data_IF_527665115300
#
_entry.id   IF_527665115300
#
_cell.length_a   1.000
_cell.length_b   1.000
_cell.length_c   1.000
_cell.angle_alpha   90.00
_cell.angle_beta   90.00
_cell.angle_gamma   90.00
#
_symmetry.space_group_name_H-M   'P 1'
#
loop_
_entity.id
_entity.type
_entity.pdbx_description
1 polymer ?
#
# COMPACT_ATOMS: atom_id res chain seq x y z
N UNK A 1 1.38 5.96 5.58
CA UNK A 1 -0.22 6.11 6.12
C UNK A 1 -0.84 5.58 4.77
N UNK A 2 -2.18 4.98 5.36
CA UNK A 2 -3.41 4.66 3.95
C UNK A 2 -4.40 5.28 4.33
N UNK A 3 -5.53 5.33 3.59
CA UNK A 3 -6.82 5.84 3.74
C UNK A 3 -7.47 4.81 4.67
N UNK A 4 -6.91 3.71 5.31
CA UNK A 4 -8.43 2.96 6.30
C UNK A 4 -7.41 3.88 7.98
N UNK A 5 -6.44 4.57 7.45
CA UNK A 5 -5.46 4.87 8.92
C UNK A 5 -5.88 5.92 9.07
N UNK A 6 -6.33 7.23 8.52
CA UNK A 6 -7.17 7.90 8.53
C UNK A 6 -8.64 7.96 8.86
N UNK A 7 -9.21 7.00 9.22
CA UNK A 7 -10.48 6.66 9.87
C UNK A 7 -10.76 6.59 11.64
N UNK A 8 -8.90 6.40 12.46
CA UNK A 8 -8.44 6.73 13.61
C UNK A 8 -8.73 8.73 14.09
N UNK A 9 -7.51 9.22 12.86
CA UNK A 9 -8.14 10.74 12.92
C UNK A 9 -9.69 11.17 12.68
N UNK A 10 -10.13 10.33 11.99
CA UNK A 10 -11.70 11.36 11.95
C UNK A 10 -12.41 10.84 13.54
N UNK A 11 -12.52 9.74 13.67
CA UNK A 11 -12.67 9.27 15.02
C UNK A 11 -12.15 9.96 16.55
N UNK A 12 -11.54 10.61 16.27
CA UNK A 12 -10.77 11.78 17.48
C UNK A 12 -11.28 12.87 16.98
N UNK A 13 -11.32 13.55 16.07
CA UNK A 13 -11.78 14.56 15.49
C UNK A 13 -13.18 14.54 15.48
N UNK A 14 -14.02 13.82 15.60
CA UNK A 14 -15.36 13.76 15.72
C UNK A 14 -15.68 13.55 17.30
N UNK A 15 -14.45 13.16 18.27
CA UNK A 15 -14.85 12.92 19.37
C UNK A 15 -14.02 13.86 20.20
N UNK A 16 -13.66 15.01 19.61
CA UNK A 16 -12.26 15.46 20.38
C UNK A 16 -11.91 15.98 21.23
N UNK A 17 -13.26 16.31 22.28
CA UNK A 17 -13.54 16.40 23.62
C UNK A 17 -13.01 15.25 24.19
N UNK A 18 -13.69 14.39 24.11
CA UNK A 18 -13.18 12.61 24.87
C UNK A 18 -11.59 12.25 24.52
N UNK A 19 -11.42 12.32 23.18
CA UNK A 19 -10.46 11.74 22.69
C UNK A 19 -8.95 12.44 22.33
N UNK A 20 -8.95 13.49 22.21
CA UNK A 20 -7.77 14.47 21.35
C UNK A 20 -7.09 14.60 23.37
N UNK A 21 -5.30 14.57 22.71
CA UNK A 21 -4.36 14.67 23.74
C UNK A 21 -4.66 13.51 24.92
N UNK A 22 -5.26 12.31 24.83
CA UNK A 22 -5.02 11.38 25.91
C UNK A 22 -3.81 10.92 25.95
N UNK A 23 -2.87 10.68 26.86
CA UNK A 23 -1.25 9.92 27.28
C UNK A 23 -1.66 9.17 27.73
N UNK A 24 -0.21 8.75 27.55
CA UNK A 24 0.10 7.49 29.31
C UNK A 24 0.59 8.24 29.98
N UNK A 25 0.33 8.40 31.37
CA UNK A 25 0.56 8.91 32.49
C UNK A 25 2.28 9.24 33.05
N UNK A 26 2.92 7.96 32.38
CA UNK A 26 4.33 7.90 32.77
C UNK A 26 4.89 8.21 31.37
N UNK A 27 4.13 8.72 30.04
CA UNK A 27 4.89 8.67 28.67
C UNK A 27 4.73 10.13 28.35
N UNK A 28 4.53 11.27 29.37
CA UNK A 28 4.10 12.06 28.76
C UNK A 28 4.53 13.23 27.02
N UNK A 29 5.59 12.55 26.64
CA UNK A 29 6.24 13.00 25.64
C UNK A 29 5.86 12.18 24.76
N UNK A 30 5.51 11.00 24.89
CA UNK A 30 4.79 9.92 23.51
C UNK A 30 3.60 10.62 22.79
N UNK A 31 3.56 10.09 22.06
CA UNK A 31 2.64 10.17 21.09
C UNK A 31 0.88 9.89 21.32
N UNK A 32 0.21 10.92 21.19
CA UNK A 32 -1.28 10.31 22.08
C UNK A 32 -1.78 8.80 21.78
N UNK A 33 -2.16 8.30 22.82
CA UNK A 33 -2.52 6.97 22.88
C UNK A 33 -3.26 6.28 21.91
N UNK A 34 -4.13 7.45 21.76
CA UNK A 34 -5.24 7.21 19.75
C UNK A 34 -4.46 7.55 18.46
N UNK A 35 -3.36 7.73 18.88
CA UNK A 35 -2.10 7.60 17.22
C UNK A 35 -2.06 6.35 16.78
N UNK A 36 -1.92 6.08 15.44
CA UNK A 36 -1.08 5.10 14.87
C UNK A 36 -0.03 4.49 15.18
N UNK A 37 0.94 5.47 15.41
CA UNK A 37 2.54 5.41 15.98
C UNK A 37 2.33 4.32 16.95
N UNK A 38 1.50 4.89 18.61
CA UNK A 38 1.29 3.98 19.19
C UNK A 38 0.49 2.99 19.52
N UNK A 39 -0.75 2.79 18.50
CA UNK A 39 -1.02 1.55 18.38
C UNK A 39 -0.61 0.76 18.24
N UNK A 40 0.25 0.59 17.20
CA UNK A 40 1.37 -0.17 15.97
C UNK A 40 2.59 -0.27 16.77
N UNK A 41 2.91 0.20 17.58
CA UNK A 41 3.96 0.60 18.56
C UNK A 41 4.85 0.62 17.58
N UNK A 42 5.11 1.98 17.04
CA UNK A 42 6.03 1.71 16.05
C UNK A 42 7.23 2.08 15.92
N UNK A 43 7.55 2.98 17.41
CA UNK A 43 9.04 3.08 18.08
C UNK A 43 9.42 1.66 18.86
N UNK A 44 8.84 0.98 19.34
CA UNK A 44 9.59 0.05 19.84
C UNK A 44 9.66 -0.99 18.74
N UNK A 45 9.18 -0.97 17.80
CA UNK A 45 9.51 -1.53 16.28
C UNK A 45 10.76 -1.17 15.81
N UNK A 46 10.98 -0.05 15.54
CA UNK A 46 11.99 0.18 14.91
C UNK A 46 11.10 0.71 13.55
N UNK A 47 10.01 1.08 13.64
CA UNK A 47 8.95 1.42 12.10
C UNK A 47 9.03 2.63 12.11
N UNK A 48 9.85 3.43 10.63
CA UNK A 48 9.20 4.82 10.48
C UNK A 48 7.94 4.88 9.66
N UNK A 49 6.96 5.55 10.20
CA UNK A 49 6.04 6.07 10.18
C UNK A 49 6.12 7.47 9.19
N UNK A 50 5.57 7.04 8.20
CA UNK A 50 5.34 8.23 6.77
C UNK A 50 3.90 8.38 6.95
N UNK A 51 3.71 9.86 7.89
CA UNK A 51 2.47 10.56 7.82
C UNK A 51 1.77 11.03 6.57
N UNK A 52 0.74 11.41 6.47
CA UNK A 52 0.03 13.07 5.19
C UNK A 52 -0.03 12.58 4.18
N UNK A 53 -0.90 10.84 4.17
CA UNK A 53 -1.96 10.84 3.12
C UNK A 53 -2.45 11.64 2.60
N UNK A 54 -3.18 11.70 1.27
CA UNK A 54 -2.37 11.05 0.07
C UNK A 54 -1.56 11.01 -0.59
N UNK A 55 -0.79 12.73 0.27
CA UNK A 55 0.50 12.69 -0.46
C UNK A 55 1.87 12.35 -0.03
N UNK A 56 1.65 11.02 0.77
CA UNK A 56 2.61 10.59 1.52
C UNK A 56 3.02 9.40 0.72
N UNK A 57 4.88 10.14 0.55
CA UNK A 57 5.72 8.89 -0.24
C UNK A 57 6.89 8.66 0.31
N UNK A 58 7.33 7.33 0.31
CA UNK A 58 9.03 7.09 0.43
C UNK A 58 9.85 6.93 -0.32
N UNK A 59 10.72 7.50 -0.35
CA UNK A 59 11.42 7.28 -1.31
C UNK A 59 12.47 6.77 -1.41
N UNK A 60 12.46 5.30 -2.13
CA UNK A 60 13.70 4.19 -2.45
C UNK A 60 14.50 4.78 -2.97
N UNK A 61 14.89 5.43 -4.03
CA UNK A 61 15.81 6.30 -4.27
C UNK A 61 15.43 7.20 -5.60
N UNK A 62 16.44 8.55 -5.91
CA UNK A 62 15.50 9.14 -6.29
C UNK A 62 14.66 9.24 -7.89
N UNK A 63 14.10 7.93 -7.89
CA UNK A 63 13.86 7.89 -8.89
C UNK A 63 12.29 6.78 -8.86
N UNK A 64 12.40 6.09 -8.04
CA UNK A 64 11.40 5.44 -7.50
C UNK A 64 10.42 5.23 -5.77
N UNK A 65 9.77 6.02 -5.48
CA UNK A 65 8.85 6.38 -4.61
C UNK A 65 7.71 4.96 -4.40
N UNK A 66 7.86 4.90 -2.99
CA UNK A 66 6.15 4.03 -2.78
C UNK A 66 5.53 4.58 -1.94
N UNK A 67 4.10 4.40 -2.11
CA UNK A 67 3.24 5.34 -1.85
C UNK A 67 1.85 4.34 -1.25
N UNK A 68 0.82 4.70 -0.36
CA UNK A 68 -0.21 4.05 -0.62
C UNK A 68 -1.27 4.13 -1.35
N UNK A 69 -1.44 4.80 -2.30
CA UNK A 69 -2.47 5.88 -3.50
C UNK A 69 -3.88 6.61 -2.66
N UNK A 70 -3.66 6.74 -3.78
CA UNK A 70 -5.11 7.76 -3.80
C UNK A 70 -6.29 7.24 -4.65
N UNK A 71 -5.54 6.82 -5.85
CA UNK A 71 -6.75 6.11 -7.13
C UNK A 71 -6.97 5.37 -7.15
N UNK A 72 -8.38 5.03 -7.63
CA UNK A 72 -8.59 3.78 -7.99
C UNK A 72 -9.65 3.85 -9.28
N UNK A 73 -9.21 3.28 -10.31
CA UNK A 73 -10.32 3.52 -11.58
C UNK A 73 -10.50 1.76 -11.55
N UNK A 74 -12.02 1.40 -12.03
CA UNK A 74 -12.74 0.67 -11.84
C UNK A 74 -12.15 -0.42 -13.34
N UNK A 75 -11.75 -0.05 -14.13
CA UNK A 75 -11.02 -0.62 -15.57
C UNK A 75 -9.55 -1.19 -15.32
N UNK A 76 -8.90 -1.05 -13.94
CA UNK A 76 -7.88 -1.44 -14.02
C UNK A 76 -6.85 -0.82 -15.09
N UNK A 77 -7.02 0.64 -14.75
CA UNK A 77 -5.67 1.39 -15.28
C UNK A 77 -5.08 2.36 -14.53
N UNK A 78 -5.05 2.16 -13.15
CA UNK A 78 -4.66 3.46 -12.51
C UNK A 78 -2.83 3.26 -12.11
N UNK A 79 -2.31 2.40 -12.49
CA UNK A 79 -0.75 2.23 -12.93
C UNK A 79 -0.85 3.15 -14.22
N UNK A 80 -1.83 3.09 -15.31
CA UNK A 80 -1.50 3.99 -16.11
C UNK A 80 -1.61 5.50 -15.85
N UNK A 81 -2.75 6.06 -14.62
CA UNK A 81 -2.79 7.26 -14.38
C UNK A 81 -1.71 7.74 -13.41
N UNK A 82 -1.06 6.64 -12.86
CA UNK A 82 0.42 7.15 -11.83
C UNK A 82 1.64 8.13 -12.75
N UNK A 83 1.83 7.09 -14.18
CA UNK A 83 2.86 6.49 -15.07
C UNK A 83 2.73 8.21 -15.79
N UNK A 84 0.85 8.46 -16.54
CA UNK A 84 1.00 9.59 -17.08
C UNK A 84 0.98 11.00 -15.97
N UNK A 85 0.65 10.77 -15.25
CA UNK A 85 0.76 12.03 -13.92
C UNK A 85 2.05 12.37 -13.58
N UNK A 86 3.26 11.60 -13.41
CA UNK A 86 4.88 11.89 -12.72
C UNK A 86 5.49 10.77 -14.18
N UNK A 87 5.63 10.51 -15.23
CA UNK A 87 6.38 10.54 -16.32
C UNK A 87 7.51 10.47 -16.04
N UNK A 88 8.48 10.88 -14.97
CA UNK A 88 9.39 11.06 -14.88
C UNK A 88 9.96 10.29 -13.31
N UNK A 89 9.08 9.52 -12.97
CA UNK A 89 9.01 9.00 -11.40
C UNK A 89 8.74 7.60 -11.72
N UNK A 90 9.12 6.78 -11.43
CA UNK A 90 8.71 5.78 -10.79
C UNK A 90 7.83 5.25 -9.41
N UNK A 91 6.65 4.92 -9.72
CA UNK A 91 5.91 4.58 -8.77
C UNK A 91 5.60 3.53 -8.12
N UNK A 92 5.80 2.93 -6.79
CA UNK A 92 4.88 1.59 -6.18
C UNK A 92 3.68 2.11 -5.86
N UNK A 93 2.50 1.33 -6.16
CA UNK A 93 1.57 1.54 -5.16
C UNK A 93 0.67 0.77 -4.53
N UNK A 94 -0.12 1.10 -3.74
CA UNK A 94 -1.23 0.20 -3.02
C UNK A 94 -2.62 0.29 -3.12
N UNK A 95 -3.70 0.17 -2.52
CA UNK A 95 -4.80 1.29 -2.42
C UNK A 95 -5.94 0.62 -2.89
N UNK A 96 -5.49 -0.42 -4.81
CA UNK A 96 -6.40 -0.81 -5.85
C UNK A 96 -6.71 -2.47 -5.22
N UNK A 97 -5.61 -2.85 -4.75
CA UNK A 97 -5.45 -4.11 -4.10
C UNK A 97 -5.21 -5.18 -5.65
N UNK A 98 -5.17 -4.55 -6.60
CA UNK A 98 -4.80 -5.02 -8.11
C UNK A 98 -3.05 -5.25 -8.23
N UNK A 99 -3.12 -6.21 -8.77
CA UNK A 99 -1.36 -6.12 -9.27
C UNK A 99 -2.05 -5.05 -10.96
N UNK A 100 -1.33 -4.14 -11.09
CA UNK A 100 -1.33 -3.27 -11.95
C UNK A 100 0.33 -3.05 -12.48
N UNK A 101 0.68 -3.21 -13.48
CA UNK A 101 1.96 -1.79 -14.15
C UNK A 101 1.79 -1.44 -15.78
N UNK A 102 2.22 -0.14 -15.64
CA UNK A 102 2.54 0.21 -16.62
C UNK A 102 3.71 1.40 -17.06
N UNK A 103 4.75 0.97 -18.01
CA UNK A 103 6.08 1.34 -18.11
C UNK A 103 5.11 2.88 -19.06
N UNK A 104 6.39 3.98 -18.91
CA UNK A 104 6.37 4.94 -19.48
C UNK A 104 7.64 5.50 -20.27
N UNK A 105 7.59 5.59 -21.45
CA UNK A 105 9.39 6.62 -21.90
C UNK A 105 8.80 7.85 -22.07
N UNK A 106 9.81 8.71 -21.72
CA UNK A 106 9.35 10.51 -22.09
C UNK A 106 10.60 10.58 -22.83
N UNK A 107 10.64 11.75 -23.76
CA UNK A 107 11.99 12.32 -23.92
C UNK A 107 12.11 13.78 -23.85
N UNK A 108 13.26 14.22 -22.81
CA UNK A 108 13.45 15.45 -22.33
C UNK A 108 14.83 15.81 -23.03
N UNK A 109 14.92 16.62 -24.26
CA UNK A 109 16.05 17.15 -25.04
C UNK A 109 16.30 15.73 -25.50
N UNK A 110 17.52 15.32 -25.54
CA UNK A 110 18.43 13.48 -25.85
C UNK A 110 18.57 12.66 -25.37
N UNK A 111 17.90 13.20 -24.28
CA UNK A 111 17.81 11.93 -22.97
C UNK A 111 15.81 11.07 -23.08
N UNK A 112 16.25 10.04 -22.99
CA UNK A 112 15.03 9.31 -22.84
C UNK A 112 14.74 8.86 -21.24
N UNK A 113 13.87 8.91 -20.31
CA UNK A 113 13.50 9.12 -19.46
C UNK A 113 12.28 8.02 -19.14
N UNK A 114 12.59 6.60 -18.95
CA UNK A 114 11.82 5.79 -18.33
C UNK A 114 11.52 5.48 -17.14
N UNK A 115 9.83 5.38 -16.76
CA UNK A 115 9.86 5.00 -15.30
C UNK A 115 8.78 4.04 -15.95
N UNK A 116 8.41 3.80 -14.59
CA UNK A 116 7.73 2.63 -14.39
C UNK A 116 6.59 2.71 -12.99
N UNK A 117 5.19 2.62 -13.28
CA UNK A 117 4.23 2.32 -11.95
C UNK A 117 3.70 0.54 -12.20
N UNK A 118 3.68 0.80 -10.69
CA UNK A 118 2.95 -0.92 -10.30
C UNK A 118 2.30 -0.91 -9.32
N UNK A 119 1.58 -2.13 -8.78
CA UNK A 119 1.22 -2.03 -7.69
C UNK A 119 1.24 -3.57 -8.12
N UNK A 120 1.43 -4.08 -6.49
CA UNK A 120 2.08 -5.72 -6.24
C UNK A 120 0.69 -6.78 -5.97
N UNK A 121 -0.08 -6.00 -6.05
CA UNK A 121 -2.02 -6.38 -5.58
C UNK A 121 -2.17 -6.14 -3.86
N UNK A 122 -2.23 -7.34 -3.35
CA UNK A 122 -2.55 -7.36 -1.85
C UNK A 122 -2.01 -8.68 -1.12
N UNK A 123 -1.68 -8.87 0.08
CA UNK A 123 -1.93 -10.22 0.88
C UNK A 123 -3.33 -10.45 1.93
N UNK A 124 -4.37 -9.28 1.72
CA UNK A 124 -5.62 -9.68 1.95
C UNK A 124 -6.50 -10.98 1.49
N UNK A 125 -7.46 -11.32 2.10
CA UNK A 125 -8.53 -12.06 1.32
C UNK A 125 -9.05 -11.81 -0.01
N UNK A 126 -9.41 -12.86 -0.55
CA UNK A 126 -9.75 -12.61 -2.07
C UNK A 126 -11.17 -13.37 -2.36
N UNK A 127 -11.29 -14.30 -1.33
CA UNK A 127 -12.51 -15.14 -0.99
C UNK A 127 -13.60 -14.32 -0.97
N UNK A 128 -13.81 -13.10 -0.91
CA UNK A 128 -15.56 -12.40 -1.19
C UNK A 128 -15.79 -11.94 0.25
N UNK A 129 -15.38 -12.78 1.36
CA UNK A 129 -15.41 -12.26 2.65
C UNK A 129 -15.09 -11.54 3.38
N UNK A 130 -14.59 -10.21 2.79
CA UNK A 130 -13.67 -9.33 3.30
C UNK A 130 -15.30 -8.12 3.91
N UNK A 131 -14.96 -7.92 5.27
CA UNK A 131 -15.88 -7.25 5.59
C UNK A 131 -15.83 -5.47 5.11
N UNK A 132 -14.65 -4.64 4.83
CA UNK A 132 -14.64 -3.66 4.50
C UNK A 132 -14.52 -2.99 3.24
N UNK A 133 -15.67 -4.15 2.28
CA UNK A 133 -15.60 -4.06 0.96
C UNK A 133 -17.42 -4.20 0.78
N UNK A 134 -18.32 -4.05 0.17
CA UNK A 134 -19.30 -4.10 -0.47
C UNK A 134 -20.06 -5.66 0.16
N UNK A 135 -19.18 -6.64 0.02
CA UNK A 135 -19.71 -7.73 0.96
C UNK A 135 -19.26 -7.38 1.98
N UNK A 136 -20.32 -8.23 3.73
CA UNK A 136 -20.38 -7.84 4.63
C UNK A 136 -21.59 -8.99 5.25
N UNK A 137 -22.46 -8.91 6.09
CA UNK A 137 -23.24 -9.95 6.61
C UNK A 137 -24.54 -9.51 5.83
N UNK A 138 -25.40 -10.56 5.42
CA UNK A 138 -26.93 -10.26 5.72
C UNK A 138 -27.42 -10.32 6.73
N UNK A 139 -28.90 -9.94 6.99
CA UNK A 139 -29.60 -9.69 8.20
C UNK A 139 -29.95 -10.78 8.80
N UNK A 140 -29.43 -12.34 8.44
CA UNK A 140 -29.03 -13.42 9.51
C UNK A 140 -27.52 -13.58 10.16
N UNK A 141 -26.60 -12.62 9.77
CA UNK A 141 -25.22 -12.59 10.13
C UNK A 141 -24.34 -13.44 8.41
N UNK A 142 -25.40 -14.02 8.18
CA UNK A 142 -24.23 -15.06 6.67
C UNK A 142 -23.45 -13.94 5.90
N UNK A 143 -22.03 -14.05 5.71
CA UNK A 143 -21.21 -14.00 4.55
C UNK A 143 -21.94 -13.28 3.87
N UNK A 144 -22.31 -11.88 3.07
CA UNK A 144 -22.18 -12.18 2.06
C UNK A 144 -20.94 -12.04 0.79
N UNK A 145 -21.12 -12.96 -0.36
CA UNK A 145 -19.53 -13.28 -0.96
C UNK A 145 -19.89 -11.95 -2.10
N UNK A 146 -18.88 -10.87 -1.85
CA UNK A 146 -18.66 -10.44 -2.78
C UNK A 146 -17.18 -10.09 -3.54
N UNK A 147 -17.11 -10.65 -4.86
CA UNK A 147 -15.62 -10.82 -5.02
C UNK A 147 -15.43 -9.31 -5.80
N UNK A 148 -14.49 -8.65 -5.34
CA UNK A 148 -13.40 -7.44 -5.73
C UNK A 148 -12.70 -8.27 -7.19
N UNK A 149 -12.01 -7.17 -8.10
CA UNK A 149 -11.34 -7.55 -8.98
C UNK A 149 -9.75 -7.55 -7.99
N UNK A 150 -9.51 -8.14 -7.33
CA UNK A 150 -8.05 -8.42 -6.47
C UNK A 150 -7.30 -9.49 -6.48
N UNK A 151 -6.27 -8.96 -6.85
CA UNK A 151 -4.91 -10.29 -6.92
C UNK A 151 -4.19 -10.38 -5.36
N UNK A 152 -3.90 -11.26 -5.35
CA UNK A 152 -2.85 -11.64 -4.04
C UNK A 152 -1.24 -11.77 -5.02
N UNK A 153 -0.43 -10.85 -3.68
CA UNK A 153 0.83 -10.85 -4.44
C UNK A 153 1.86 -9.84 -3.78
N UNK A 154 2.89 -9.57 -4.24
CA UNK A 154 4.04 -8.59 -3.54
C UNK A 154 5.18 -8.85 -4.36
N UNK A 155 5.56 -7.62 -4.63
CA UNK A 155 7.04 -6.80 -5.34
C UNK A 155 8.15 -7.57 -4.63
N UNK A 156 8.66 -7.57 -5.43
CA UNK A 156 10.40 -7.22 -4.57
C UNK A 156 11.59 -6.89 -5.48
N UNK A 157 12.02 -5.70 -4.96
CA UNK A 157 12.44 -4.34 -5.37
C UNK A 157 14.22 -5.10 -4.96
N UNK A 158 15.01 -4.66 -6.07
CA UNK A 158 16.52 -4.66 -6.08
C UNK A 158 16.79 -3.68 -6.67
N UNK A 159 17.46 -2.82 -5.74
CA UNK A 159 18.23 -1.70 -6.05
C UNK A 159 19.92 -1.46 -5.42
N UNK A 160 20.40 -0.74 -6.15
CA UNK A 160 21.86 -0.53 -5.49
C UNK A 160 22.47 0.38 -4.45
N UNK A 161 22.30 0.43 -3.22
CA UNK A 161 23.30 1.76 -2.31
C UNK A 161 24.14 2.48 -3.45
N UNK A 162 23.43 3.89 -3.01
CA UNK A 162 23.94 4.84 -3.47
C UNK A 162 23.74 5.17 -5.25
N UNK A 163 22.89 3.90 -6.28
CA UNK A 163 22.43 4.48 -7.09
C UNK A 163 21.29 4.99 -7.18
N UNK A 164 21.38 6.03 -8.11
CA UNK A 164 20.16 7.23 -7.81
C UNK A 164 18.84 6.55 -8.79
N UNK A 165 19.60 5.96 -9.63
CA UNK A 165 18.35 5.88 -10.29
C UNK A 165 18.13 4.59 -11.09
N UNK A 166 19.13 3.02 -10.80
CA UNK A 166 18.74 1.90 -11.51
C UNK A 166 17.84 1.05 -10.05
N UNK A 167 17.24 -0.09 -10.67
CA UNK A 167 16.34 -0.79 -10.08
C UNK A 167 15.45 -2.15 -10.67
N UNK A 168 15.42 -2.81 -10.47
CA UNK A 168 14.95 -4.47 -11.11
C UNK A 168 13.72 -4.56 -9.87
N UNK A 169 12.61 -5.02 -10.48
CA UNK A 169 11.40 -5.65 -9.53
C UNK A 169 10.73 -6.83 -10.44
N UNK A 170 10.38 -7.96 -9.20
CA UNK A 170 10.14 -8.95 -9.57
C UNK A 170 8.57 -8.65 -8.99
N UNK A 171 7.20 -8.73 -9.75
CA UNK A 171 5.84 -8.85 -9.49
C UNK A 171 5.54 -10.52 -9.34
N UNK A 172 5.50 -11.03 -8.01
CA UNK A 172 5.42 -12.71 -7.30
C UNK A 172 3.90 -12.97 -7.15
N UNK A 173 2.84 -13.31 -8.24
CA UNK A 173 1.44 -13.08 -7.96
C UNK A 173 1.60 -14.68 -7.10
N UNK A 174 0.10 -15.06 -6.07
CA UNK A 174 -0.02 -15.76 -5.30
C UNK A 174 -1.60 -16.15 -5.52
N UNK A 175 -1.77 -17.54 -6.09
CA UNK A 175 -2.62 -18.02 -6.01
C UNK A 175 -2.71 -19.19 -5.03
N UNK A 176 -4.23 -18.72 -4.69
CA UNK A 176 -4.60 -20.03 -3.46
C UNK A 176 -3.44 -20.43 -2.56
N UNK A 177 -2.68 -19.34 -2.25
CA UNK A 177 -1.68 -19.44 -0.52
C UNK A 177 -0.27 -20.59 -1.70
N UNK A 178 -0.17 -20.40 -2.95
CA UNK A 178 0.69 -20.63 -3.52
C UNK A 178 1.61 -19.80 -4.66
N UNK A 179 3.14 -19.72 -4.79
CA UNK A 179 3.41 -19.04 -6.03
C UNK A 179 4.58 -19.62 -6.16
N UNK A 180 5.54 -19.21 -7.16
CA UNK A 180 6.83 -19.66 -7.96
C UNK A 180 7.63 -18.23 -7.84
N UNK A 181 8.79 -18.47 -7.31
CA UNK A 181 9.65 -17.36 -7.31
C UNK A 181 10.91 -18.00 -6.93
N UNK A 182 12.03 -17.35 -8.19
CA UNK A 182 13.18 -18.15 -8.71
C UNK A 182 13.21 -19.45 -8.70
N UNK A 183 12.71 -19.96 -9.07
CA UNK A 183 12.07 -21.25 -9.53
C UNK A 183 12.27 -22.64 -8.42
N UNK A 184 11.54 -21.48 -7.26
CA UNK A 184 11.20 -22.54 -6.00
C UNK A 184 10.02 -22.23 -5.91
N UNK A 185 8.70 -23.39 -5.72
CA UNK A 185 7.85 -23.31 -5.25
C UNK A 185 7.15 -22.99 -3.86
N UNK A 186 6.81 -21.77 -3.16
CA UNK A 186 6.37 -21.97 -2.27
C UNK A 186 4.75 -21.90 -1.96
N UNK A 187 4.56 -22.64 -0.70
CA UNK A 187 3.35 -22.61 -0.34
C UNK A 187 3.01 -22.44 1.18
N UNK A 188 2.09 -21.81 1.15
CA UNK A 188 1.70 -21.39 2.54
C UNK A 188 1.35 -22.72 3.75
N UNK A 189 1.62 -22.71 4.58
CA UNK A 189 1.77 -23.88 5.71
C UNK A 189 0.10 -23.40 6.23
N UNK A 190 -0.23 -22.29 6.84
CA UNK A 190 -1.87 -22.06 7.12
C UNK A 190 -2.95 -22.83 6.66
N UNK A 191 -3.59 -23.16 7.18
CA UNK A 191 -4.63 -23.75 6.51
C UNK A 191 -5.60 -22.67 6.86
#
# INVERSE_FOLDING_TARGET
EGNHDKRLNRFINNNAAAAYGIKVANMPESWPVLSLQNLLRCDELGVEFIDGYPAAAHWINKRLRAMHGDRANSSGSTAAQYANSNPNISTLFGHTHRMEQQSKTVFDRDQAIKSVSFSPGCLCRVDGAVPSVKGGVDVKGQALQYFENWQQGVSVIFFKDGDDDSFHFDQVHIHKGKTMYRGQEIVSTLK
#
